data_IF_675938205018
#
_entry.id   IF_675938205018
#
_cell.length_a   1.000
_cell.length_b   1.000
_cell.length_c   1.000
_cell.angle_alpha   90.00
_cell.angle_beta   90.00
_cell.angle_gamma   90.00
#
_symmetry.space_group_name_H-M   'P 1'
#
loop_
_entity.id
_entity.type
_entity.pdbx_description
1 polymer ?
#
# COMPACT_ATOMS: atom_id res chain seq x y z
N UNK A 1 -0.91 -14.50 -24.44
CA UNK A 1 -0.53 -13.28 -24.04
C UNK A 1 0.29 -12.06 -24.87
N UNK A 2 -0.09 -10.61 -24.28
CA UNK A 2 0.49 -9.45 -24.86
C UNK A 2 1.43 -9.39 -25.03
N UNK A 3 2.25 -9.24 -25.93
CA UNK A 3 3.62 -9.50 -26.69
C UNK A 3 4.85 -8.01 -25.43
N UNK A 4 3.63 -7.21 -24.86
CA UNK A 4 4.64 -6.47 -23.61
C UNK A 4 4.22 -6.54 -22.65
N UNK A 5 3.12 -7.43 -21.86
CA UNK A 5 3.07 -8.17 -20.57
C UNK A 5 3.96 -9.15 -20.13
N UNK A 6 5.30 -9.56 -19.39
CA UNK A 6 6.23 -9.99 -19.03
C UNK A 6 5.23 -10.52 -17.63
N UNK A 7 5.79 -11.90 -17.18
CA UNK A 7 5.19 -12.88 -16.39
C UNK A 7 5.67 -12.23 -15.05
N UNK A 8 6.41 -11.23 -14.79
CA UNK A 8 6.51 -10.49 -13.69
C UNK A 8 5.32 -9.52 -13.57
N UNK A 9 5.04 -8.71 -14.37
CA UNK A 9 4.00 -7.52 -14.35
C UNK A 9 3.02 -8.28 -14.28
N UNK A 10 2.83 -9.17 -14.91
CA UNK A 10 1.50 -10.14 -14.44
C UNK A 10 1.26 -10.76 -12.94
N UNK A 11 1.96 -11.11 -12.17
CA UNK A 11 2.49 -11.78 -10.92
C UNK A 11 1.90 -10.59 -10.17
N UNK A 12 2.98 -9.37 -10.70
CA UNK A 12 2.74 -8.48 -9.55
C UNK A 12 1.37 -7.47 -9.38
N UNK A 13 0.53 -7.54 -10.62
CA UNK A 13 -0.84 -7.07 -10.58
C UNK A 13 -1.80 -7.93 -10.00
N UNK A 14 -1.51 -9.32 -10.00
CA UNK A 14 -2.38 -10.00 -9.22
C UNK A 14 -2.18 -10.57 -8.06
N UNK A 15 -0.52 -10.62 -7.46
CA UNK A 15 -0.59 -10.75 -6.09
C UNK A 15 0.23 -9.38 -5.01
N UNK A 16 -0.60 -7.84 -5.84
CA UNK A 16 -0.47 -7.30 -5.06
C UNK A 16 -0.95 -7.01 -3.62
N UNK A 17 -0.18 -6.88 -2.35
CA UNK A 17 -1.10 -6.60 -1.34
C UNK A 17 -1.92 -5.22 -1.25
N UNK A 18 -2.40 -5.35 -0.48
CA UNK A 18 -3.23 -3.61 0.34
C UNK A 18 -1.97 -3.11 0.62
N UNK A 19 -0.83 -2.58 1.02
CA UNK A 19 -0.14 -2.02 2.16
C UNK A 19 1.04 -2.01 0.82
N UNK A 20 1.31 -2.61 -0.47
CA UNK A 20 1.83 -2.49 -1.70
C UNK A 20 1.26 -1.51 -2.61
N UNK A 21 -0.24 -1.71 -2.36
CA UNK A 21 -0.92 -0.47 -3.28
C UNK A 21 -1.00 0.81 -2.81
N UNK A 22 -0.88 0.85 -1.60
CA UNK A 22 -0.71 2.26 -0.74
C UNK A 22 0.10 2.55 -0.98
N UNK A 23 1.65 1.91 -0.87
CA UNK A 23 2.88 2.39 -0.98
C UNK A 23 3.24 2.82 -2.18
N UNK A 24 2.95 2.25 -3.28
CA UNK A 24 2.56 3.15 -5.03
C UNK A 24 1.66 3.76 -4.66
N UNK A 25 0.17 4.13 -4.15
CA UNK A 25 -0.64 5.41 -4.44
C UNK A 25 0.14 6.74 -3.30
N UNK A 26 0.76 6.57 -2.69
CA UNK A 26 1.62 7.21 -1.90
C UNK A 26 3.00 7.51 -1.76
N UNK A 27 3.94 7.03 -2.83
CA UNK A 27 5.23 7.18 -2.66
C UNK A 27 5.80 6.95 -1.85
N UNK A 28 5.79 5.59 -1.32
CA UNK A 28 6.68 5.63 -0.06
C UNK A 28 6.87 4.12 -0.03
N UNK A 29 7.35 3.21 1.12
CA UNK A 29 6.99 1.90 1.05
C UNK A 29 6.25 1.13 2.26
N UNK A 30 6.64 -0.49 1.55
CA UNK A 30 5.48 -1.12 2.13
C UNK A 30 5.38 -1.12 3.84
N UNK A 31 6.55 -0.92 3.82
CA UNK A 31 7.28 -1.20 5.06
C UNK A 31 6.57 0.22 6.22
N UNK A 32 7.06 1.67 5.80
CA UNK A 32 5.90 2.58 6.58
C UNK A 32 4.45 2.10 6.91
N UNK A 33 4.09 1.62 5.21
CA UNK A 33 2.66 1.66 5.45
C UNK A 33 2.68 0.13 6.82
N UNK A 34 2.88 -0.77 6.83
CA UNK A 34 3.24 -1.82 8.08
C UNK A 34 3.15 -1.41 9.28
N UNK A 35 4.62 -0.53 9.16
CA UNK A 35 4.52 0.32 10.42
C UNK A 35 3.18 1.59 11.00
N UNK A 36 2.93 1.85 9.97
CA UNK A 36 1.45 2.66 10.42
C UNK A 36 0.54 1.61 11.08
N UNK A 37 0.09 0.81 10.14
CA UNK A 37 -0.75 -0.20 10.38
C UNK A 37 -0.46 -1.06 12.06
N UNK A 38 0.64 -1.18 11.98
CA UNK A 38 0.94 -2.30 13.49
C UNK A 38 1.15 -0.40 14.89
N UNK A 39 0.98 0.35 14.51
CA UNK A 39 0.96 1.07 15.79
C UNK A 39 2.28 1.22 16.01
N UNK A 40 3.63 1.04 15.30
CA UNK A 40 4.77 1.26 15.35
C UNK A 40 5.08 2.95 15.10
N UNK A 41 4.33 3.26 14.56
CA UNK A 41 4.34 4.48 13.96
C UNK A 41 2.79 4.89 14.20
N UNK A 42 2.55 6.57 14.46
CA UNK A 42 1.16 6.99 15.18
C UNK A 42 1.09 8.31 14.42
N UNK A 43 1.48 8.44 13.27
CA UNK A 43 1.22 9.77 12.73
C UNK A 43 -0.12 10.32 12.61
N UNK A 44 0.23 11.67 13.00
CA UNK A 44 -0.90 12.97 13.65
C UNK A 44 -1.30 14.07 12.45
N UNK A 45 -0.11 13.68 11.42
CA UNK A 45 -0.41 14.70 10.42
C UNK A 45 0.19 14.51 9.11
N UNK A 46 0.21 15.35 7.86
CA UNK A 46 0.45 15.17 6.66
C UNK A 46 0.37 13.37 5.80
N UNK A 47 1.21 13.28 5.32
CA UNK A 47 1.24 11.79 4.71
C UNK A 47 1.25 10.60 5.36
N UNK A 48 1.58 10.45 6.36
CA UNK A 48 1.47 9.34 7.35
C UNK A 48 -0.26 9.26 7.76
N UNK A 49 -0.92 10.29 8.02
CA UNK A 49 -2.57 10.31 8.53
C UNK A 49 -3.07 10.19 7.59
N UNK A 50 -2.86 10.57 5.78
CA UNK A 50 -4.18 9.96 4.86
C UNK A 50 -3.87 8.55 5.34
N UNK A 51 -2.31 8.12 5.00
CA UNK A 51 -2.17 6.40 5.01
C UNK A 51 -2.95 5.83 6.31
N UNK A 52 -2.96 6.54 6.98
CA UNK A 52 -3.38 5.73 7.93
C UNK A 52 -5.40 5.87 7.99
N UNK A 53 -5.66 7.06 7.82
CA UNK A 53 -6.83 6.25 7.18
C UNK A 53 -7.79 6.21 6.03
N UNK A 54 -6.88 5.64 5.60
CA UNK A 54 -6.92 5.23 4.15
C UNK A 54 -7.09 3.29 4.60
N UNK A 55 -6.08 3.13 5.41
CA UNK A 55 -5.75 1.39 6.07
C UNK A 55 -6.84 1.47 7.35
N UNK A 56 -7.78 2.52 7.95
CA UNK A 56 -9.42 2.58 8.52
C UNK A 56 -9.95 2.09 7.30
N UNK A 57 -9.78 2.52 6.14
CA UNK A 57 -10.97 2.49 4.92
C UNK A 57 -11.17 1.21 4.78
N UNK A 58 -10.46 0.27 4.47
CA UNK A 58 -9.60 -0.74 4.32
C UNK A 58 -10.77 -1.88 4.99
N UNK A 59 -10.49 -1.87 6.13
CA UNK A 59 -10.65 -2.59 7.22
C UNK A 59 -12.43 -1.96 7.66
N UNK A 60 -13.01 -1.00 7.01
CA UNK A 60 -14.85 -0.92 7.23
C UNK A 60 -15.10 -0.99 5.67
N UNK A 61 -14.75 -1.57 4.76
CA UNK A 61 -15.47 -2.16 3.72
C UNK A 61 -15.66 -3.75 3.73
#
# INVERSE_FOLDING_TARGET
MNKNKTLAKAIKEKHQTPYQKLAEAFNTSPIYIGQIARGERMPIRGKGLKIKQELEKLINQ
#
